data_IF_746794152652
#
_entry.id   IF_746794152652
#
_cell.length_a   1.000
_cell.length_b   1.000
_cell.length_c   1.000
_cell.angle_alpha   90.00
_cell.angle_beta   90.00
_cell.angle_gamma   90.00
#
_symmetry.space_group_name_H-M   'P 1'
#
loop_
_entity.id
_entity.type
_entity.pdbx_description
1 polymer ?
#
# COMPACT_ATOMS: atom_id res chain seq x y z
N UNK A 1 -10.40 41.68 62.05
CA UNK A 1 -10.48 40.36 61.44
C UNK A 1 -8.75 40.57 60.90
N UNK A 2 -8.15 39.33 61.48
CA UNK A 2 -6.87 39.60 61.25
C UNK A 2 -6.92 38.04 59.77
N UNK A 3 -5.47 38.24 58.91
CA UNK A 3 -4.09 38.53 58.79
C UNK A 3 -3.75 38.16 57.09
N UNK A 4 -2.62 39.16 56.67
CA UNK A 4 -2.08 39.17 55.81
C UNK A 4 -1.45 37.57 55.85
N UNK A 5 -1.12 36.75 55.06
CA UNK A 5 -0.45 35.76 54.19
C UNK A 5 0.39 35.23 53.65
N UNK A 6 1.93 35.59 53.77
CA UNK A 6 2.77 35.19 52.35
C UNK A 6 2.89 33.89 53.00
N UNK A 7 3.35 33.48 51.49
CA UNK A 7 4.34 31.94 51.10
C UNK A 7 3.76 30.69 50.15
N UNK A 8 4.66 30.58 49.56
CA UNK A 8 5.42 29.68 49.41
C UNK A 8 4.75 28.17 49.08
N UNK A 9 4.50 27.39 47.90
CA UNK A 9 4.89 25.84 47.68
C UNK A 9 3.34 25.10 47.68
N UNK A 10 2.74 24.41 47.08
CA UNK A 10 2.87 23.00 46.51
C UNK A 10 1.97 22.66 45.57
N UNK A 11 2.59 22.62 44.74
CA UNK A 11 2.35 22.21 43.17
C UNK A 11 3.54 20.18 43.55
N UNK A 12 2.87 19.67 44.09
CA UNK A 12 3.75 18.03 44.38
C UNK A 12 4.32 17.97 42.96
N UNK A 13 5.70 17.46 43.13
CA UNK A 13 6.29 16.41 42.17
C UNK A 13 5.96 15.37 42.31
N UNK A 14 4.59 15.21 40.65
CA UNK A 14 4.84 13.56 40.42
C UNK A 14 6.51 13.44 39.95
N UNK A 15 6.97 12.16 40.28
CA UNK A 15 8.49 11.49 39.87
C UNK A 15 8.15 10.57 38.60
N UNK A 16 8.82 11.38 37.06
CA UNK A 16 8.59 11.51 36.59
C UNK A 16 9.73 10.12 36.00
N UNK A 17 9.64 8.51 36.64
CA UNK A 17 10.34 7.70 37.06
C UNK A 17 10.29 7.22 35.39
N UNK A 18 11.32 7.31 34.54
CA UNK A 18 11.75 6.61 33.40
C UNK A 18 11.31 6.23 32.54
N UNK A 19 10.90 7.44 31.46
CA UNK A 19 10.61 6.47 29.87
C UNK A 19 11.15 8.36 29.09
N UNK A 20 11.84 8.63 28.91
CA UNK A 20 12.39 9.75 28.43
C UNK A 20 13.04 9.02 27.71
N UNK A 21 12.98 8.05 26.54
CA UNK A 21 14.48 7.03 25.64
C UNK A 21 13.48 7.02 24.39
N UNK A 22 13.69 7.27 23.42
CA UNK A 22 13.78 7.11 22.03
C UNK A 22 11.86 7.40 21.86
N UNK A 23 11.69 8.78 21.25
CA UNK A 23 11.16 9.26 20.36
C UNK A 23 11.44 10.82 20.32
N UNK A 24 12.86 10.79 20.41
CA UNK A 24 13.24 12.31 19.75
C UNK A 24 14.91 11.99 18.78
N UNK A 25 14.37 11.27 17.62
CA UNK A 25 15.91 11.63 16.68
C UNK A 25 15.37 12.00 15.75
N UNK A 26 16.13 13.14 14.77
CA UNK A 26 15.80 13.51 13.67
C UNK A 26 15.47 14.64 13.51
N UNK A 27 14.88 15.92 14.20
CA UNK A 27 15.30 17.48 14.01
C UNK A 27 15.98 17.80 14.91
N UNK A 28 17.24 18.71 13.71
CA UNK A 28 18.28 19.43 14.23
C UNK A 28 19.97 18.45 13.46
N UNK A 29 20.31 19.39 12.47
CA UNK A 29 21.76 19.29 12.21
C UNK A 29 21.50 18.27 10.80
N UNK A 30 21.47 18.77 9.93
CA UNK A 30 22.07 19.16 8.31
C UNK A 30 21.61 20.38 7.75
N UNK A 31 22.35 21.18 7.79
CA UNK A 31 22.39 22.55 7.15
C UNK A 31 22.91 23.62 7.51
N UNK A 32 24.67 23.05 7.24
CA UNK A 32 25.44 24.04 7.25
C UNK A 32 27.20 23.00 7.01
N UNK A 33 27.66 23.47 6.31
CA UNK A 33 28.79 22.61 5.49
C UNK A 33 29.26 21.19 5.24
N UNK A 34 29.83 20.90 3.77
CA UNK A 34 29.84 19.82 3.86
C UNK A 34 31.83 19.52 4.16
N UNK A 35 31.62 18.41 4.13
CA UNK A 35 32.96 17.75 4.64
C UNK A 35 33.59 16.50 5.58
N UNK A 36 33.69 15.25 4.50
CA UNK A 36 34.55 14.43 5.01
C UNK A 36 35.36 15.01 6.48
N UNK A 37 35.08 13.60 7.32
CA UNK A 37 36.69 13.53 8.61
C UNK A 37 36.21 12.36 9.30
N UNK A 38 36.72 11.73 10.01
CA UNK A 38 36.52 10.86 11.08
C UNK A 38 37.39 11.97 12.03
N UNK A 39 37.15 11.16 13.16
CA UNK A 39 37.22 11.35 15.16
C UNK A 39 38.22 12.21 15.07
N UNK A 40 38.68 13.73 15.71
CA UNK A 40 39.01 13.03 17.15
C UNK A 40 39.57 14.67 17.91
N UNK A 41 39.08 15.16 19.34
CA UNK A 41 39.53 15.15 20.32
C UNK A 41 39.24 17.22 20.07
N UNK A 42 38.55 17.99 21.09
CA UNK A 42 38.66 19.43 21.21
C UNK A 42 37.60 19.65 21.99
N UNK A 43 37.72 19.20 23.70
CA UNK A 43 36.64 19.83 24.28
C UNK A 43 37.08 21.38 24.56
N UNK A 44 37.98 21.74 24.47
CA UNK A 44 39.09 22.90 24.85
C UNK A 44 38.86 24.00 24.04
N UNK A 45 37.89 24.30 23.05
CA UNK A 45 38.24 25.93 22.22
C UNK A 45 37.02 26.45 22.57
N UNK A 46 35.77 26.55 23.21
CA UNK A 46 34.36 27.03 23.12
C UNK A 46 34.20 27.86 24.27
N UNK A 47 35.00 27.98 25.28
CA UNK A 47 35.65 28.94 26.45
C UNK A 47 36.12 30.38 25.76
N UNK A 48 36.75 30.26 24.51
CA UNK A 48 37.38 31.96 24.08
C UNK A 48 36.64 32.86 23.22
N UNK A 49 35.56 32.08 22.37
CA UNK A 49 35.14 32.84 21.47
C UNK A 49 33.91 34.08 22.01
N UNK A 50 33.75 33.58 23.45
CA UNK A 50 32.26 34.62 24.21
C UNK A 50 32.72 35.87 24.36
N UNK A 51 34.04 36.47 24.19
CA UNK A 51 34.18 37.59 24.73
C UNK A 51 34.58 39.00 23.52
N UNK A 52 33.94 38.50 22.61
CA UNK A 52 33.90 39.61 21.82
C UNK A 52 33.09 40.13 21.21
N UNK A 53 32.23 41.61 21.70
CA UNK A 53 31.70 42.18 20.93
C UNK A 53 30.62 41.74 20.11
N UNK A 54 28.81 41.81 20.66
CA UNK A 54 28.04 41.86 20.15
C UNK A 54 27.40 43.05 19.20
N UNK A 55 27.26 42.80 17.90
CA UNK A 55 26.92 44.28 17.56
C UNK A 55 25.69 44.21 17.61
N UNK A 56 24.49 45.46 17.75
CA UNK A 56 23.40 44.98 17.37
C UNK A 56 22.97 44.72 16.09
N UNK A 57 22.44 43.28 15.95
CA UNK A 57 21.51 43.16 14.89
C UNK A 57 20.41 44.39 15.09
N UNK A 58 19.79 45.26 14.44
CA UNK A 58 18.51 45.49 13.96
C UNK A 58 18.13 44.51 12.94
N UNK A 59 16.70 44.33 13.86
CA UNK A 59 15.40 43.48 13.06
C UNK A 59 15.73 43.71 11.61
N UNK A 60 16.00 42.41 10.85
CA UNK A 60 16.02 42.40 9.44
C UNK A 60 14.39 41.88 8.88
N UNK A 61 13.48 43.11 8.57
CA UNK A 61 12.28 42.06 7.91
C UNK A 61 12.39 40.88 6.82
N UNK A 62 12.42 39.96 7.29
CA UNK A 62 12.19 38.53 6.47
C UNK A 62 11.77 37.84 7.30
N UNK A 63 10.83 37.58 8.08
CA UNK A 63 10.15 36.56 8.74
C UNK A 63 8.91 35.53 8.03
N UNK A 64 8.89 36.22 6.93
CA UNK A 64 7.50 35.14 5.58
C UNK A 64 8.60 34.11 4.89
N UNK A 65 9.81 34.51 4.70
CA UNK A 65 10.60 33.36 4.21
C UNK A 65 11.27 32.46 4.90
N UNK A 66 11.63 32.24 6.71
CA UNK A 66 11.81 31.25 6.96
C UNK A 66 10.62 30.48 7.53
N UNK A 67 9.41 31.04 7.80
CA UNK A 67 8.32 30.16 7.77
C UNK A 67 7.77 29.85 6.77
N UNK A 68 8.12 30.01 5.77
CA UNK A 68 7.50 29.28 4.14
C UNK A 68 8.51 28.38 3.54
N UNK A 69 9.86 28.42 3.91
CA UNK A 69 11.03 27.28 4.08
C UNK A 69 10.24 25.86 5.03
N UNK A 70 10.44 26.50 5.90
CA UNK A 70 9.53 25.27 7.28
C UNK A 70 8.44 24.70 6.76
N UNK A 71 7.70 25.64 6.24
CA UNK A 71 6.06 25.02 5.33
C UNK A 71 6.45 23.59 4.23
N UNK A 72 8.04 23.95 3.71
CA UNK A 72 7.71 23.50 2.23
C UNK A 72 8.94 22.00 2.80
N UNK A 73 9.85 22.27 4.08
CA UNK A 73 10.09 21.42 4.39
C UNK A 73 9.54 20.27 5.28
N UNK A 74 8.46 20.48 5.84
CA UNK A 74 7.64 19.66 6.75
C UNK A 74 6.42 19.02 5.30
N UNK A 75 6.24 19.43 4.35
CA UNK A 75 5.55 19.52 2.92
C UNK A 75 6.44 18.00 2.52
N UNK A 76 7.11 18.46 2.09
CA UNK A 76 8.62 16.98 1.67
C UNK A 76 8.50 15.81 2.96
N UNK A 77 8.98 16.04 3.78
CA UNK A 77 9.32 15.43 4.91
C UNK A 77 7.93 14.36 4.94
N UNK A 78 6.29 14.96 4.86
CA UNK A 78 5.49 14.35 4.83
C UNK A 78 5.06 13.14 3.32
N UNK A 79 5.59 13.98 2.42
CA UNK A 79 5.13 13.19 0.83
C UNK A 79 6.49 12.32 0.97
N UNK A 80 7.94 12.10 1.85
CA UNK A 80 8.57 11.01 1.97
C UNK A 80 8.48 10.11 3.06
N UNK A 81 7.98 10.73 4.19
CA UNK A 81 6.71 9.24 4.92
C UNK A 81 5.89 8.64 4.03
N UNK A 82 4.59 9.25 3.94
CA UNK A 82 3.66 8.49 2.98
C UNK A 82 4.31 7.77 2.06
N UNK A 83 5.27 8.25 0.62
CA UNK A 83 6.23 7.17 0.28
C UNK A 83 6.25 5.79 0.95
N UNK A 84 7.33 5.86 2.17
CA UNK A 84 7.80 4.72 2.80
C UNK A 84 6.82 4.22 3.08
N UNK A 85 5.59 4.82 3.65
CA UNK A 85 4.81 3.65 4.48
C UNK A 85 3.78 2.86 3.36
N UNK A 86 3.65 3.48 1.80
CA UNK A 86 3.33 3.05 0.89
C UNK A 86 4.21 1.80 0.29
N UNK A 87 5.63 2.03 0.75
CA UNK A 87 6.65 0.61 0.06
C UNK A 87 6.34 0.21 0.71
N UNK A 88 6.16 0.05 2.29
CA UNK A 88 6.32 -1.32 3.12
C UNK A 88 4.85 -1.98 2.95
N UNK A 89 4.03 -1.02 3.17
CA UNK A 89 2.88 -1.65 2.74
C UNK A 89 2.68 -2.47 1.13
N UNK A 90 3.67 -1.99 0.20
CA UNK A 90 3.66 -2.92 -0.94
C UNK A 90 4.26 -4.35 -0.73
N UNK A 91 5.14 -4.04 -0.01
CA UNK A 91 6.46 -5.31 0.48
C UNK A 91 5.71 -6.55 1.08
N UNK A 92 4.48 -5.45 2.18
CA UNK A 92 3.60 -7.05 3.00
C UNK A 92 2.94 -7.43 2.05
N UNK A 93 2.10 -6.74 1.21
CA UNK A 93 0.79 -7.22 0.06
C UNK A 93 1.54 -8.16 -0.94
N UNK A 94 2.46 -8.17 -1.30
CA UNK A 94 3.75 -8.61 -2.21
C UNK A 94 3.86 -10.42 -1.60
N UNK A 95 4.32 -10.09 0.06
CA UNK A 95 4.48 -11.25 0.42
C UNK A 95 3.63 -12.35 1.21
N UNK A 96 2.04 -11.47 1.19
CA UNK A 96 0.91 -12.10 1.49
C UNK A 96 0.91 -12.74 0.45
N UNK A 97 0.79 -12.55 -0.91
CA UNK A 97 0.28 -13.07 -2.17
C UNK A 97 1.25 -14.03 -2.69
N UNK A 98 2.56 -14.00 -2.53
CA UNK A 98 3.58 -14.56 -2.36
C UNK A 98 3.28 -15.82 -1.63
N UNK A 99 2.64 -15.92 -0.82
CA UNK A 99 2.52 -17.16 0.19
C UNK A 99 1.40 -17.85 -0.51
N UNK A 100 -0.04 -17.36 -0.75
CA UNK A 100 -0.81 -18.05 -0.90
C UNK A 100 -0.77 -18.58 -2.46
N UNK A 101 0.65 -18.34 -3.02
CA UNK A 101 1.20 -19.25 -4.41
C UNK A 101 1.39 -20.57 -3.79
N UNK A 102 2.34 -20.12 -2.79
CA UNK A 102 3.41 -20.88 -1.99
C UNK A 102 2.51 -22.33 -1.75
N UNK A 103 1.52 -21.86 -1.07
CA UNK A 103 0.69 -22.61 -0.31
C UNK A 103 -0.16 -23.60 -1.25
N UNK A 104 -0.25 -23.18 -2.73
CA UNK A 104 -1.03 -23.71 -3.11
C UNK A 104 -0.49 -24.95 -3.88
N UNK A 105 -0.26 -25.92 -4.13
CA UNK A 105 -0.15 -27.25 -4.32
C UNK A 105 -0.18 -27.39 -5.73
N UNK A 106 -1.35 -26.84 -6.45
CA UNK A 106 -0.87 -26.97 -8.09
C UNK A 106 -0.52 -26.48 -8.91
N UNK A 107 0.53 -25.01 -8.23
CA UNK A 107 1.07 -24.02 -8.81
C UNK A 107 2.11 -24.48 -9.51
N UNK A 108 2.06 -24.25 -10.51
CA UNK A 108 3.52 -25.43 -11.43
C UNK A 108 5.01 -23.72 -11.54
N UNK A 109 4.73 -23.24 -11.77
CA UNK A 109 5.51 -21.82 -12.21
C UNK A 109 6.17 -20.87 -11.05
N UNK A 110 6.91 -21.66 -9.98
CA UNK A 110 7.74 -21.34 -9.12
C UNK A 110 8.22 -20.00 -9.84
N UNK A 111 9.29 -19.99 -10.78
CA UNK A 111 9.92 -19.45 -11.56
C UNK A 111 9.43 -17.52 -11.63
N UNK A 112 8.20 -17.81 -11.95
CA UNK A 112 7.13 -16.76 -12.43
C UNK A 112 6.29 -15.95 -11.12
N UNK A 113 6.74 -16.50 -10.06
CA UNK A 113 5.90 -16.46 -8.55
C UNK A 113 6.20 -14.89 -7.85
N UNK A 114 7.35 -14.37 -8.00
CA UNK A 114 7.47 -12.85 -7.72
C UNK A 114 7.06 -11.46 -8.91
N UNK A 115 7.06 -12.03 -10.28
CA UNK A 115 6.57 -11.33 -11.05
C UNK A 115 4.61 -11.40 -11.46
N UNK A 116 4.24 -12.40 -10.75
CA UNK A 116 3.31 -12.58 -10.22
C UNK A 116 2.53 -11.61 -9.84
N UNK A 117 3.14 -11.92 -8.21
CA UNK A 117 2.98 -11.45 -6.81
C UNK A 117 3.18 -10.17 -7.58
N UNK A 118 4.26 -9.45 -7.66
CA UNK A 118 4.24 -7.63 -8.39
C UNK A 118 3.04 -7.27 -9.47
N UNK A 119 2.82 -7.88 -10.12
CA UNK A 119 1.43 -8.13 -10.85
C UNK A 119 0.08 -7.92 -10.59
N UNK A 120 -0.24 -8.77 -9.46
CA UNK A 120 -1.31 -8.85 -8.50
C UNK A 120 -1.71 -7.85 -8.05
N UNK A 121 -0.13 -7.40 -7.11
CA UNK A 121 -0.32 -6.06 -6.42
C UNK A 121 -0.47 -4.48 -6.90
N UNK A 122 -0.04 -5.06 -8.27
CA UNK A 122 0.36 -3.60 -9.35
C UNK A 122 -1.09 -3.66 -10.04
N UNK A 123 -1.80 -4.59 -10.40
CA UNK A 123 -3.51 -4.50 -10.58
C UNK A 123 -4.55 -3.72 -9.81
N UNK A 124 -4.66 -4.58 -8.34
CA UNK A 124 -5.44 -4.36 -7.23
C UNK A 124 -5.07 -2.88 -7.27
N UNK A 125 -4.12 -2.43 -6.92
CA UNK A 125 -3.97 -0.68 -6.90
C UNK A 125 -4.48 -0.28 -7.63
N UNK A 126 -4.12 -0.67 -9.07
CA UNK A 126 -4.64 0.25 -10.11
C UNK A 126 -5.98 0.69 -10.31
N UNK A 127 -7.19 -0.42 -9.74
CA UNK A 127 -8.38 -0.78 -9.55
C UNK A 127 -9.22 -0.63 -8.19
N UNK A 128 -8.39 -0.15 -7.02
CA UNK A 128 -8.59 -0.31 -5.47
C UNK A 128 -9.70 -1.28 -4.71
N UNK A 129 -8.62 -2.48 -4.96
CA UNK A 129 -9.18 -4.02 -4.58
C UNK A 129 -7.87 -4.25 -3.83
N UNK A 130 -8.59 -5.37 -3.20
CA UNK A 130 -7.72 -6.16 -1.78
C UNK A 130 -6.61 -6.55 -2.94
N UNK A 131 -5.47 -7.14 -2.63
CA UNK A 131 -4.55 -8.06 -3.56
C UNK A 131 -4.58 -9.37 -3.13
N UNK A 132 -5.22 -9.66 -2.28
CA UNK A 132 -4.94 -10.56 -1.39
C UNK A 132 -6.76 -11.58 -2.46
N UNK A 133 -7.64 -10.53 -2.68
CA UNK A 133 -9.25 -11.22 -3.16
C UNK A 133 -8.68 -11.80 -4.61
N UNK A 134 -8.04 -10.70 -5.23
CA UNK A 134 -7.41 -11.19 -6.96
C UNK A 134 -6.48 -12.79 -6.77
N UNK A 135 -5.85 -12.30 -5.49
CA UNK A 135 -4.71 -13.91 -5.46
C UNK A 135 -5.79 -15.11 -5.00
N UNK A 136 -6.90 -14.99 -4.27
CA UNK A 136 -7.66 -16.39 -4.11
C UNK A 136 -8.30 -16.24 -5.43
N UNK A 137 -8.98 -15.54 -6.45
CA UNK A 137 -9.60 -15.54 -7.50
C UNK A 137 -8.55 -16.23 -8.58
N UNK A 138 -7.63 -15.53 -8.68
CA UNK A 138 -6.35 -16.36 -9.44
C UNK A 138 -6.00 -17.57 -9.06
N UNK A 139 -5.81 -18.27 -8.01
CA UNK A 139 -5.26 -19.54 -7.48
C UNK A 139 -6.54 -19.93 -7.79
N UNK A 140 -7.45 -19.82 -7.49
CA UNK A 140 -9.38 -20.75 -7.77
C UNK A 140 -9.45 -21.42 -9.38
N UNK A 141 -8.89 -20.13 -10.53
CA UNK A 141 -9.38 -20.04 -11.34
C UNK A 141 -8.37 -20.70 -12.62
N UNK A 142 -6.90 -20.84 -12.26
CA UNK A 142 -6.19 -21.46 -12.84
C UNK A 142 -4.75 -21.85 -12.09
N UNK A 143 -4.58 -21.47 -10.69
CA UNK A 143 -3.37 -21.87 -9.90
C UNK A 143 -2.07 -20.89 -10.33
N UNK A 144 -2.64 -19.70 -10.44
CA UNK A 144 -1.83 -19.38 -11.29
C UNK A 144 -1.05 -19.31 -12.82
N UNK A 145 -1.47 -20.49 -13.00
CA UNK A 145 -1.03 -20.69 -14.51
C UNK A 145 -1.85 -19.73 -15.52
N UNK A 146 -0.83 -18.75 -16.55
CA UNK A 146 -0.69 -17.44 -17.17
C UNK A 146 -1.33 -18.07 -18.44
N UNK A 147 -1.35 -18.69 -18.74
CA UNK A 147 -1.60 -19.10 -20.61
C UNK A 147 -2.71 -20.19 -20.69
N UNK A 148 -3.43 -20.81 -19.68
CA UNK A 148 -4.28 -22.00 -19.34
C UNK A 148 -5.59 -21.68 -20.62
N UNK A 149 -5.72 -22.63 -21.26
CA UNK A 149 -7.36 -22.28 -22.27
C UNK A 149 -8.14 -23.72 -21.64
N UNK A 150 -9.36 -22.91 -20.96
CA UNK A 150 -10.41 -24.15 -20.55
C UNK A 150 -11.63 -24.01 -21.34
N UNK A 151 -12.52 -24.92 -21.00
CA UNK A 151 -14.31 -24.42 -21.36
C UNK A 151 -14.78 -23.37 -20.67
N UNK A 152 -13.81 -22.36 -19.55
CA UNK A 152 -14.39 -21.97 -18.47
C UNK A 152 -13.73 -20.31 -19.23
N UNK A 153 -12.61 -20.63 -19.40
CA UNK A 153 -12.31 -18.81 -20.14
C UNK A 153 -10.81 -19.34 -20.83
N UNK A 154 -10.21 -18.06 -20.80
CA UNK A 154 -8.72 -17.92 -21.05
C UNK A 154 -7.89 -17.60 -19.30
N UNK A 155 -6.68 -17.34 -19.34
CA UNK A 155 -5.75 -17.40 -19.07
C UNK A 155 -6.15 -17.10 -17.30
N UNK A 156 -5.18 -16.50 -16.47
CA UNK A 156 -5.13 -16.65 -15.38
C UNK A 156 -6.42 -16.53 -14.08
N UNK A 157 -7.38 -15.72 -14.70
CA UNK A 157 -8.33 -15.32 -14.46
C UNK A 157 -9.77 -15.71 -14.91
N UNK A 158 -9.30 -16.87 -15.75
CA UNK A 158 -10.62 -17.17 -16.91
C UNK A 158 -11.72 -16.98 -16.98
N UNK A 159 -11.15 -15.74 -17.88
CA UNK A 159 -11.94 -14.58 -18.65
C UNK A 159 -12.64 -15.00 -19.91
N UNK A 160 -14.49 -15.24 -19.90
CA UNK A 160 -15.07 -15.83 -21.08
C UNK A 160 -14.85 -14.61 -22.02
N UNK A 161 -15.17 -15.55 -23.11
CA UNK A 161 -15.65 -14.79 -24.45
C UNK A 161 -17.16 -13.87 -24.40
N UNK A 162 -18.06 -14.12 -23.60
CA UNK A 162 -19.35 -13.62 -23.35
C UNK A 162 -18.77 -12.32 -22.67
N UNK A 163 -18.41 -12.50 -21.35
CA UNK A 163 -17.64 -11.43 -20.45
C UNK A 163 -16.56 -10.20 -21.43
N UNK A 164 -16.01 -10.16 -22.30
CA UNK A 164 -15.45 -9.90 -22.84
C UNK A 164 -16.73 -8.79 -23.84
N UNK A 165 -17.01 -9.84 -24.82
CA UNK A 165 -18.31 -8.97 -25.67
C UNK A 165 -19.11 -8.35 -24.75
N UNK A 166 -19.50 -8.35 -23.57
CA UNK A 166 -19.91 -7.36 -22.77
C UNK A 166 -19.48 -6.35 -22.54
N UNK A 167 -18.57 -6.39 -21.91
CA UNK A 167 -17.21 -5.77 -21.59
C UNK A 167 -17.45 -4.51 -22.60
N UNK A 168 -17.17 -4.81 -24.05
CA UNK A 168 -17.63 -3.55 -25.12
C UNK A 168 -18.94 -3.09 -25.91
N UNK A 169 -19.74 -4.17 -25.07
CA UNK A 169 -21.04 -3.41 -25.31
C UNK A 169 -21.56 -2.44 -24.34
N UNK A 170 -21.28 -2.52 -22.93
CA UNK A 170 -21.21 -1.96 -21.45
C UNK A 170 -20.18 -1.50 -21.00
N UNK A 171 -19.22 -0.74 -21.57
CA UNK A 171 -17.94 -0.15 -20.39
C UNK A 171 -18.24 0.55 -19.11
N UNK A 172 -19.02 0.87 -19.35
CA UNK A 172 -19.53 2.19 -18.36
C UNK A 172 -19.80 1.37 -17.25
N UNK A 173 -20.65 0.04 -17.27
CA UNK A 173 -20.90 -0.60 -16.36
C UNK A 173 -19.90 -1.31 -15.48
N UNK A 174 -18.76 -1.70 -16.05
CA UNK A 174 -17.38 -2.28 -15.16
C UNK A 174 -16.72 -0.70 -14.40
N UNK A 175 -16.07 -0.05 -15.25
CA UNK A 175 -15.19 1.24 -14.74
C UNK A 175 -14.95 1.98 -15.82
N UNK A 176 -14.40 3.10 -15.29
CA UNK A 176 -14.08 4.42 -16.23
C UNK A 176 -12.49 3.66 -17.00
N UNK A 177 -11.67 3.16 -16.19
CA UNK A 177 -10.90 3.02 -17.19
C UNK A 177 -10.77 1.67 -18.35
N UNK A 178 -12.00 0.94 -18.35
CA UNK A 178 -12.33 0.01 -19.19
C UNK A 178 -12.24 0.19 -20.96
N UNK A 179 -12.47 1.49 -20.91
CA UNK A 179 -12.55 2.45 -22.38
C UNK A 179 -11.14 1.84 -22.91
N UNK A 180 -10.35 2.79 -21.86
CA UNK A 180 -8.63 2.35 -22.31
C UNK A 180 -8.49 1.53 -22.56
N UNK A 181 -8.52 0.23 -22.14
CA UNK A 181 -8.50 -1.23 -23.07
C UNK A 181 -8.86 -1.64 -24.01
N UNK A 182 -10.58 -1.36 -23.95
CA UNK A 182 -11.29 -2.03 -25.15
C UNK A 182 -11.04 -0.97 -26.55
N UNK A 183 -10.42 0.66 -26.30
CA UNK A 183 -10.21 1.35 -27.18
C UNK A 183 -8.91 1.04 -28.57
N UNK A 184 -8.17 -0.03 -27.73
CA UNK A 184 -6.58 -0.43 -28.41
C UNK A 184 -7.25 -1.53 -29.34
N UNK A 185 -8.47 -2.18 -28.98
CA UNK A 185 -8.97 -3.17 -30.00
C UNK A 185 -10.09 -3.41 -30.97
N UNK A 186 -9.84 -3.87 -32.39
CA UNK A 186 -10.90 -3.56 -33.26
C UNK A 186 -12.07 -4.43 -33.13
N UNK A 187 -12.12 -5.71 -31.69
CA UNK A 187 -13.06 -6.24 -31.88
C UNK A 187 -12.78 -6.71 -30.38
N UNK A 188 -13.85 -7.40 -29.95
CA UNK A 188 -13.83 -8.31 -28.65
C UNK A 188 -13.19 -9.38 -29.30
N UNK A 189 -13.12 -10.49 -30.28
CA UNK A 189 -12.34 -11.39 -30.34
C UNK A 189 -11.04 -11.27 -30.27
N UNK A 190 -10.32 -9.76 -30.80
CA UNK A 190 -9.09 -9.51 -30.75
C UNK A 190 -8.91 -9.31 -29.60
N UNK A 191 -9.72 -8.47 -28.51
CA UNK A 191 -9.48 -8.66 -27.05
C UNK A 191 -8.80 -10.19 -26.24
N UNK A 192 -9.97 -10.70 -26.58
CA UNK A 192 -10.19 -12.19 -26.39
C UNK A 192 -8.81 -12.73 -26.39
N UNK A 193 -8.53 -12.76 -28.13
CA UNK A 193 -7.81 -13.54 -27.93
C UNK A 193 -5.90 -13.18 -27.34
N UNK A 194 -6.03 -12.03 -27.33
CA UNK A 194 -4.82 -11.60 -26.47
C UNK A 194 -4.62 -11.98 -24.72
N UNK A 195 -6.09 -12.10 -24.39
CA UNK A 195 -5.90 -13.21 -23.02
C UNK A 195 -5.11 -13.99 -22.49
N UNK A 196 -4.64 -14.56 -23.62
CA UNK A 196 -4.11 -16.03 -23.61
C UNK A 196 -2.32 -15.49 -23.37
N UNK A 197 -2.14 -14.64 -23.81
CA UNK A 197 -0.90 -14.66 -24.34
C UNK A 197 -0.07 -13.33 -22.98
N UNK A 198 -1.21 -12.36 -22.82
CA UNK A 198 -0.74 -11.06 -22.25
C UNK A 198 -1.64 -11.13 -20.32
N UNK A 199 -0.93 -12.22 -19.87
CA UNK A 199 -1.31 -12.10 -18.10
C UNK A 199 -1.45 -11.01 -17.20
N UNK A 200 -1.12 -10.02 -17.74
CA UNK A 200 -1.12 -8.86 -17.34
C UNK A 200 -2.50 -8.33 -17.58
N UNK A 201 -2.78 -8.47 -18.91
CA UNK A 201 -3.95 -7.96 -19.42
C UNK A 201 -5.29 -8.85 -18.72
N UNK A 202 -4.66 -10.17 -18.51
CA UNK A 202 -5.73 -10.75 -18.81
C UNK A 202 -6.25 -10.41 -16.95
N UNK A 203 -5.08 -10.48 -16.19
CA UNK A 203 -5.41 -9.96 -14.58
C UNK A 203 -6.21 -8.68 -14.41
N UNK A 204 -5.91 -7.80 -15.74
CA UNK A 204 -6.73 -6.17 -15.61
C UNK A 204 -8.24 -6.87 -15.92
N UNK A 205 -8.46 -7.35 -16.73
CA UNK A 205 -9.44 -7.80 -17.64
C UNK A 205 -10.77 -8.69 -16.32
N UNK A 206 -10.01 -9.81 -15.34
CA UNK A 206 -10.42 -10.09 -14.53
C UNK A 206 -10.71 -9.25 -13.49
N UNK A 207 -9.92 -8.49 -12.50
CA UNK A 207 -9.97 -7.56 -11.41
C UNK A 207 -11.13 -6.68 -11.60
N UNK A 208 -11.09 -5.97 -13.46
CA UNK A 208 -12.73 -4.86 -13.47
C UNK A 208 -13.30 -5.87 -13.52
N UNK A 209 -13.62 -7.16 -13.97
CA UNK A 209 -14.96 -7.88 -13.71
C UNK A 209 -15.57 -8.08 -11.54
N UNK A 210 -14.32 -8.15 -11.61
CA UNK A 210 -14.67 -8.46 -10.22
C UNK A 210 -14.64 -7.03 -9.37
N UNK A 211 -14.84 -6.33 -9.76
CA UNK A 211 -14.84 -4.63 -9.26
C UNK A 211 -16.12 -4.50 -9.49
N UNK A 212 -16.97 -4.94 -11.04
CA UNK A 212 -18.04 -4.35 -11.08
C UNK A 212 -19.13 -5.23 -10.28
N UNK A 213 -18.58 -6.61 -10.04
CA UNK A 213 -19.67 -7.30 -9.16
C UNK A 213 -19.30 -7.19 -7.68
N UNK A 214 -18.14 -6.56 -7.24
CA UNK A 214 -17.90 -6.40 -5.59
C UNK A 214 -18.85 -5.13 -5.82
N UNK A 215 -19.29 -3.90 -6.28
CA UNK A 215 -19.74 -2.91 -6.62
C UNK A 215 -21.47 -2.70 -6.74
N UNK A 216 -21.55 -3.97 -7.72
CA UNK A 216 -23.33 -4.22 -7.59
C UNK A 216 -23.88 -4.62 -6.57
N UNK A 217 -22.80 -5.34 -5.66
CA UNK A 217 -22.98 -6.82 -4.53
C UNK A 217 -23.25 -5.46 -3.16
N UNK A 218 -22.95 -4.19 -3.65
CA UNK A 218 -22.97 -3.50 -2.39
C UNK A 218 -21.52 -3.75 -1.12
N UNK A 219 -20.37 -4.02 -2.27
CA UNK A 219 -19.25 -4.73 -0.81
C UNK A 219 -19.65 -5.57 -0.76
N UNK A 220 -20.50 -6.63 -0.82
CA UNK A 220 -20.56 -7.78 -0.06
C UNK A 220 -19.44 -8.59 -1.37
N UNK A 221 -18.17 -8.81 -0.75
CA UNK A 221 -17.43 -10.20 -1.40
C UNK A 221 -18.03 -11.49 -1.54
N UNK A 222 -18.98 -12.21 -0.90
CA UNK A 222 -19.37 -13.35 -1.28
C UNK A 222 -20.10 -13.36 -2.46
N UNK A 223 -20.93 -12.34 -2.41
CA UNK A 223 -22.09 -12.30 -3.68
C UNK A 223 -21.16 -11.78 -4.78
N UNK A 224 -20.28 -11.16 -4.68
CA UNK A 224 -19.06 -10.44 -6.19
C UNK A 224 -18.66 -11.68 -6.36
N UNK A 225 -18.39 -13.02 -5.93
CA UNK A 225 -17.77 -13.98 -6.50
C UNK A 225 -18.92 -14.78 -6.95
N UNK A 226 -20.09 -15.33 -6.26
CA UNK A 226 -21.29 -15.77 -6.53
C UNK A 226 -21.64 -14.89 -7.91
N UNK A 227 -21.52 -13.87 -8.36
CA UNK A 227 -21.47 -12.85 -9.59
C UNK A 227 -20.47 -13.31 -10.57
N UNK A 228 -18.92 -13.23 -10.06
CA UNK A 228 -17.94 -13.71 -10.96
C UNK A 228 -18.48 -14.64 -11.87
N UNK A 229 -18.52 -16.23 -10.94
CA UNK A 229 -18.84 -17.56 -11.31
C UNK A 229 -20.11 -17.72 -11.34
N UNK A 230 -20.39 -17.30 -13.15
CA UNK A 230 -22.41 -17.61 -12.97
C UNK A 230 -22.13 -18.94 -13.34
N UNK A 231 -21.91 -20.22 -12.90
CA UNK A 231 -21.75 -21.65 -13.31
C UNK A 231 -23.06 -22.72 -12.22
N UNK A 232 -23.14 -23.25 -12.39
CA UNK A 232 -23.58 -23.78 -11.51
C UNK A 232 -23.07 -24.43 -10.07
N UNK A 233 -21.98 -24.42 -10.00
CA UNK A 233 -21.06 -24.41 -8.85
C UNK A 233 -21.02 -23.29 -7.86
N UNK A 234 -21.68 -21.90 -8.28
CA UNK A 234 -21.13 -20.50 -8.40
C UNK A 234 -20.92 -20.33 -6.01
N UNK A 235 -21.99 -21.28 -5.96
CA UNK A 235 -21.69 -20.85 -4.57
C UNK A 235 -20.77 -21.80 -3.78
N UNK A 236 -20.51 -23.24 -3.88
CA UNK A 236 -19.41 -23.29 -3.86
C UNK A 236 -18.49 -22.61 -4.06
N UNK A 237 -17.69 -22.31 -5.28
CA UNK A 237 -16.81 -21.63 -5.66
C UNK A 237 -16.39 -20.29 -4.73
N UNK A 238 -17.93 -19.64 -4.67
CA UNK A 238 -17.35 -18.47 -3.35
C UNK A 238 -16.94 -18.62 -2.22
N UNK A 239 -17.31 -20.01 -1.85
CA UNK A 239 -17.04 -20.53 -0.56
C UNK A 239 -16.18 -21.10 0.26
N UNK A 240 -15.35 -21.47 -1.47
CA UNK A 240 -13.71 -21.72 -1.23
C UNK A 240 -12.77 -20.40 -1.48
N UNK A 241 -12.97 -19.86 -1.99
CA UNK A 241 -12.68 -18.61 -2.09
C UNK A 241 -12.56 -17.63 -0.99
N UNK A 242 -13.61 -17.24 0.31
CA UNK A 242 -13.64 -16.73 1.29
C UNK A 242 -13.29 -17.45 2.59
N UNK A 243 -12.94 -19.11 2.17
CA UNK A 243 -11.88 -19.59 2.99
C UNK A 243 -10.76 -18.92 3.16
N UNK A 244 -10.37 -18.94 2.10
CA UNK A 244 -8.90 -18.33 1.51
C UNK A 244 -8.63 -17.07 2.35
N UNK A 245 -9.50 -15.86 1.63
CA UNK A 245 -9.92 -14.83 1.93
C UNK A 245 -9.56 -14.36 3.40
N UNK A 246 -10.42 -15.18 4.47
CA UNK A 246 -10.27 -15.55 5.64
C UNK A 246 -9.28 -15.89 6.32
N UNK A 247 -8.83 -16.75 5.63
CA UNK A 247 -6.93 -17.37 6.11
C UNK A 247 -6.18 -15.90 6.16
N UNK A 248 -5.90 -15.58 5.06
CA UNK A 248 -4.80 -14.40 4.73
C UNK A 248 -5.26 -12.92 4.95
N UNK A 249 -6.41 -12.57 4.79
CA UNK A 249 -6.70 -11.47 6.09
C UNK A 249 -6.35 -10.95 7.11
N UNK A 250 -6.25 -12.20 8.13
CA UNK A 250 -5.81 -12.50 9.50
C UNK A 250 -4.54 -12.52 9.72
N UNK A 251 -4.01 -13.17 8.50
CA UNK A 251 -2.38 -13.12 8.25
C UNK A 251 -1.85 -11.42 8.07
N UNK A 252 -2.75 -10.51 7.42
CA UNK A 252 -1.86 -9.36 6.96
C UNK A 252 -2.25 -8.59 8.37
N UNK A 253 -3.45 -8.87 9.16
CA UNK A 253 -3.60 -7.95 10.17
C UNK A 253 -3.00 -8.14 11.06
N UNK A 254 -2.52 -9.47 11.28
CA UNK A 254 -1.50 -10.29 12.66
C UNK A 254 -0.11 -8.96 11.93
N UNK A 255 0.59 -9.54 10.94
CA UNK A 255 1.64 -8.47 10.33
C UNK A 255 1.56 -6.78 10.67
N UNK A 256 0.56 -6.49 10.34
CA UNK A 256 0.39 -5.59 10.85
C UNK A 256 0.71 -4.86 12.32
N UNK A 257 0.33 -5.70 13.14
CA UNK A 257 0.18 -5.16 15.10
C UNK A 257 1.46 -5.39 15.15
N UNK A 258 2.13 -6.89 14.55
CA UNK A 258 3.50 -7.10 15.21
C UNK A 258 4.43 -5.57 14.70
N UNK A 259 3.95 -5.51 13.52
CA UNK A 259 5.28 -4.42 12.88
C UNK A 259 5.32 -2.93 13.75
N UNK A 260 4.14 -2.99 14.59
CA UNK A 260 3.79 -1.39 15.42
C UNK A 260 4.21 -1.74 16.51
N UNK A 261 4.55 -2.93 17.01
CA UNK A 261 5.07 -3.42 18.59
C UNK A 261 6.13 -3.67 18.37
N UNK A 262 6.97 -3.84 17.29
CA UNK A 262 8.71 -4.20 17.21
C UNK A 262 8.90 -3.07 16.62
N UNK A 263 8.36 -1.59 16.49
CA UNK A 263 9.00 -0.57 16.53
C UNK A 263 9.18 0.12 18.02
N UNK A 264 8.50 -0.10 18.71
CA UNK A 264 8.80 0.53 20.01
C UNK A 264 10.16 -0.10 20.56
#
# INVERSE_FOLDING_TARGET
MIKKINGVQLLRKIPMKKAAKKCVFGLELAGALGGSGIMKNDTLALEKVLNTHVPELKPREHTTDWFSAQQKLAEINRSIMIRKADSLLRKQQKAVVTKIMTEDKNFTHPENKEKIAQNIVKVAREYDLDPVHIACIAKEESHFTEDIISKNGKGMMQITSITVKDMFLRPDFYHKKLKNITSKYKSPKQLYNDLQTNSLLNLRIGALLYEARLRESGGNIRTALVNYNSSSIKYAYASRIMKDINKYEKLNQQNAIHKVLASK
#
